data_IF_618415555600
#
_entry.id   IF_618415555600
#
_cell.length_a   1.000
_cell.length_b   1.000
_cell.length_c   1.000
_cell.angle_alpha   90.00
_cell.angle_beta   90.00
_cell.angle_gamma   90.00
#
_symmetry.space_group_name_H-M   'P 1'
#
loop_
_entity.id
_entity.type
_entity.pdbx_description
1 polymer ?
#
# COMPACT_ATOMS: atom_id res chain seq x y z
N UNK A 1 -23.22 12.25 -46.21
CA UNK A 1 -22.57 13.33 -45.24
C UNK A 1 -22.05 12.67 -43.52
N UNK A 2 -22.68 11.25 -43.48
CA UNK A 2 -21.94 10.09 -42.96
C UNK A 2 -20.68 9.82 -43.42
N UNK A 3 -20.87 9.42 -44.55
CA UNK A 3 -19.10 9.08 -44.90
C UNK A 3 -17.99 9.91 -44.23
N UNK A 4 -17.93 11.11 -44.84
CA UNK A 4 -17.05 11.98 -43.94
C UNK A 4 -16.68 11.90 -42.35
N UNK A 5 -17.95 11.87 -41.98
CA UNK A 5 -17.70 11.60 -40.13
C UNK A 5 -17.30 10.49 -39.40
N UNK A 6 -17.32 9.07 -40.39
CA UNK A 6 -16.86 7.77 -40.17
C UNK A 6 -15.21 7.88 -40.51
N UNK A 7 -14.78 8.55 -41.70
CA UNK A 7 -12.99 9.01 -42.04
C UNK A 7 -12.71 9.55 -40.99
N UNK A 8 -13.30 10.68 -40.69
CA UNK A 8 -12.55 11.33 -39.30
C UNK A 8 -12.43 10.48 -37.73
N UNK A 9 -13.53 9.73 -37.19
CA UNK A 9 -13.06 9.07 -36.22
C UNK A 9 -12.48 7.81 -36.67
N UNK A 10 -12.09 7.21 -37.98
CA UNK A 10 -11.38 6.02 -37.74
C UNK A 10 -9.69 6.44 -38.28
N UNK A 11 -9.80 7.75 -38.52
CA UNK A 11 -8.32 8.44 -38.45
C UNK A 11 -7.82 8.69 -37.27
N UNK A 12 -9.05 9.73 -36.30
CA UNK A 12 -8.90 10.02 -34.81
C UNK A 12 -8.11 8.75 -34.33
N UNK A 13 -9.08 7.21 -34.26
CA UNK A 13 -8.78 6.42 -32.97
C UNK A 13 -7.11 5.65 -33.82
N UNK A 14 -6.80 5.51 -35.03
CA UNK A 14 -5.76 5.01 -35.77
C UNK A 14 -4.32 6.04 -35.04
N UNK A 15 -4.31 7.39 -34.79
CA UNK A 15 -3.60 8.31 -34.52
C UNK A 15 -3.32 7.95 -32.91
N UNK A 16 -4.74 7.99 -32.68
CA UNK A 16 -4.44 7.58 -30.48
C UNK A 16 -3.75 6.31 -30.44
N UNK A 17 -4.34 5.37 -31.01
CA UNK A 17 -3.37 4.12 -30.89
C UNK A 17 -1.65 4.34 -31.35
N UNK A 18 -1.76 5.04 -32.50
CA UNK A 18 -0.46 5.07 -33.16
C UNK A 18 0.71 5.86 -31.86
N UNK A 19 0.04 6.95 -31.14
CA UNK A 19 0.63 8.10 -30.18
C UNK A 19 0.63 6.97 -29.08
N UNK A 20 -0.50 6.01 -28.57
CA UNK A 20 -0.12 5.62 -26.84
C UNK A 20 0.85 4.72 -27.20
N UNK A 21 1.21 3.49 -28.57
CA UNK A 21 2.10 3.34 -28.81
C UNK A 21 3.78 3.43 -28.70
N UNK A 22 4.02 4.69 -29.56
CA UNK A 22 5.23 5.76 -29.52
C UNK A 22 5.19 6.25 -27.98
N UNK A 23 3.95 6.50 -26.97
CA UNK A 23 4.47 6.62 -25.42
C UNK A 23 4.82 5.25 -25.10
N UNK A 24 4.58 4.76 -24.92
CA UNK A 24 4.89 3.26 -24.75
C UNK A 24 6.04 2.69 -25.01
N UNK A 25 6.56 3.21 -26.20
CA UNK A 25 7.84 3.29 -26.70
C UNK A 25 9.15 3.77 -25.97
N UNK A 26 8.73 5.09 -26.11
CA UNK A 26 9.42 6.25 -25.18
C UNK A 26 9.40 6.07 -23.82
N UNK A 27 8.60 5.69 -23.06
CA UNK A 27 8.45 4.98 -21.99
C UNK A 27 9.72 3.78 -21.70
N UNK A 28 9.53 3.27 -22.84
CA UNK A 28 10.33 1.95 -22.22
C UNK A 28 11.74 1.82 -22.57
N UNK A 29 12.31 2.84 -23.33
CA UNK A 29 13.36 3.14 -23.88
C UNK A 29 13.82 4.34 -22.80
N UNK A 30 13.31 5.00 -22.07
CA UNK A 30 13.46 6.03 -21.18
C UNK A 30 13.94 4.85 -19.96
N UNK A 31 13.41 3.80 -19.40
CA UNK A 31 12.98 3.12 -18.34
C UNK A 31 14.47 1.81 -18.78
N UNK A 32 14.79 1.80 -19.71
CA UNK A 32 16.05 0.91 -20.69
C UNK A 32 17.29 1.30 -20.22
N UNK A 33 17.70 2.69 -20.17
CA UNK A 33 18.60 2.77 -19.44
C UNK A 33 19.47 2.31 -18.24
N UNK A 34 19.74 1.14 -18.84
CA UNK A 34 20.71 0.15 -17.18
C UNK A 34 21.55 0.84 -17.09
N UNK A 35 22.03 0.05 -15.53
CA UNK A 35 23.15 0.51 -15.28
C UNK A 35 24.19 0.35 -16.19
N UNK A 36 24.50 0.25 -16.79
CA UNK A 36 25.95 0.16 -17.66
C UNK A 36 26.39 1.31 -17.79
N UNK A 37 27.86 1.24 -17.10
CA UNK A 37 28.59 2.22 -17.50
C UNK A 37 28.89 2.26 -18.67
N UNK A 38 28.53 1.68 -19.74
CA UNK A 38 28.25 1.96 -21.54
C UNK A 38 26.98 2.13 -21.63
N UNK A 39 26.63 3.22 -21.32
CA UNK A 39 25.17 3.73 -21.75
C UNK A 39 24.33 3.91 -22.40
N UNK A 40 25.78 4.15 -23.69
CA UNK A 40 25.36 4.51 -24.71
C UNK A 40 25.22 3.49 -26.10
N UNK A 41 25.67 2.27 -25.87
CA UNK A 41 26.22 1.18 -26.57
C UNK A 41 26.77 0.64 -27.29
N UNK A 42 28.39 1.94 -27.70
CA UNK A 42 29.37 2.39 -28.80
C UNK A 42 29.97 1.28 -27.71
N UNK A 43 31.48 0.90 -28.70
CA UNK A 43 32.30 0.32 -27.82
C UNK A 43 33.25 1.72 -27.68
N UNK A 44 33.47 1.82 -26.15
CA UNK A 44 34.67 3.03 -26.52
C UNK A 44 36.49 1.98 -26.20
N UNK A 45 37.25 2.47 -27.25
CA UNK A 45 38.68 2.04 -26.99
C UNK A 45 38.97 3.27 -25.83
N UNK A 46 39.61 2.33 -24.33
CA UNK A 46 40.35 2.83 -23.04
C UNK A 46 41.67 2.53 -22.89
N UNK A 47 42.85 3.34 -22.92
CA UNK A 47 43.32 2.78 -22.47
C UNK A 47 43.90 2.36 -21.10
N UNK A 48 44.86 1.19 -20.91
CA UNK A 48 44.67 0.61 -19.64
C UNK A 48 44.62 1.03 -18.69
N UNK A 49 45.25 2.06 -18.20
CA UNK A 49 45.02 2.67 -16.84
C UNK A 49 43.55 3.20 -17.18
N UNK A 50 43.17 3.68 -17.58
CA UNK A 50 41.70 4.36 -17.63
C UNK A 50 40.63 2.98 -17.44
N UNK A 51 40.97 2.19 -18.00
CA UNK A 51 39.92 1.26 -17.84
C UNK A 51 40.00 0.12 -16.48
N UNK A 52 41.39 -0.04 -15.64
CA UNK A 52 41.86 -0.23 -14.57
C UNK A 52 41.03 0.53 -13.55
N UNK A 53 41.17 1.87 -13.53
CA UNK A 53 40.05 2.87 -12.67
C UNK A 53 38.53 2.87 -12.94
N UNK A 54 38.48 2.87 -14.06
CA UNK A 54 36.65 2.77 -13.94
C UNK A 54 36.20 1.31 -13.80
N UNK A 55 36.79 0.47 -13.90
CA UNK A 55 36.65 -1.56 -13.27
C UNK A 55 36.57 -0.94 -11.57
N UNK A 56 37.79 -0.63 -11.36
CA UNK A 56 37.38 -0.43 -9.46
C UNK A 56 36.54 0.67 -8.86
N UNK A 57 36.21 1.73 -9.41
CA UNK A 57 35.16 3.05 -9.25
C UNK A 57 33.74 2.14 -9.51
N UNK A 58 33.86 0.70 -10.59
CA UNK A 58 32.13 0.23 -10.90
C UNK A 58 32.11 -0.81 -9.46
N UNK A 59 33.25 -1.94 -9.12
CA UNK A 59 33.35 -2.63 -8.28
C UNK A 59 33.07 -2.12 -7.01
N UNK A 60 33.80 -0.86 -6.97
CA UNK A 60 33.35 -0.52 -5.35
C UNK A 60 31.76 0.43 -4.93
N UNK A 61 31.18 0.85 -6.42
CA UNK A 61 30.06 1.01 -6.42
C UNK A 61 28.80 -0.22 -6.30
N UNK A 62 29.01 -0.99 -6.62
CA UNK A 62 28.37 -2.41 -6.67
C UNK A 62 28.43 -2.99 -5.31
N UNK A 63 29.57 -2.89 -4.35
CA UNK A 63 29.53 -3.37 -3.03
C UNK A 63 28.65 -2.17 -2.50
N UNK A 64 29.41 -0.96 -2.42
CA UNK A 64 27.73 -0.07 -1.87
C UNK A 64 26.97 -0.13 -2.37
N UNK A 65 26.10 -0.26 -3.51
CA UNK A 65 24.69 -0.61 -3.95
C UNK A 65 24.33 -2.07 -2.73
N UNK A 66 24.97 -3.13 -3.26
CA UNK A 66 24.93 -4.45 -2.25
C UNK A 66 24.31 -4.29 -0.93
N UNK A 67 25.52 -3.68 -0.06
CA UNK A 67 25.35 -3.14 1.22
C UNK A 67 24.11 -2.20 1.50
N UNK A 68 24.10 -1.27 0.73
CA UNK A 68 22.86 -0.51 0.93
C UNK A 68 21.20 -0.93 0.50
N UNK A 69 21.05 -2.37 -0.21
CA UNK A 69 20.42 -3.37 -0.41
C UNK A 69 19.86 -4.29 0.54
N UNK A 70 21.12 -4.75 1.11
CA UNK A 70 21.39 -5.58 2.46
C UNK A 70 20.23 -4.78 3.43
N UNK A 71 20.82 -3.67 4.33
CA UNK A 71 20.76 -2.96 4.85
C UNK A 71 19.25 -2.13 5.04
N UNK A 72 18.50 -2.04 3.15
CA UNK A 72 17.16 -2.01 3.12
C UNK A 72 16.62 -3.35 3.46
N UNK A 73 16.78 -4.63 3.06
CA UNK A 73 15.99 -5.55 3.19
C UNK A 73 15.89 -6.10 4.71
N UNK A 74 17.07 -5.76 5.18
CA UNK A 74 17.06 -6.12 7.14
C UNK A 74 15.66 -4.81 7.84
N UNK A 75 16.29 -3.65 7.32
CA UNK A 75 14.89 -2.81 7.83
C UNK A 75 13.30 -3.24 7.67
N UNK A 76 13.16 -3.87 6.25
CA UNK A 76 12.32 -4.25 5.32
C UNK A 76 11.60 -5.24 6.87
N UNK A 77 12.81 -6.02 7.01
CA UNK A 77 12.20 -7.68 7.61
C UNK A 77 11.65 -7.03 8.92
N UNK A 78 12.83 -6.48 9.57
CA UNK A 78 12.31 -5.89 10.88
C UNK A 78 10.99 -4.94 11.32
N UNK A 79 10.65 -4.31 10.18
CA UNK A 79 9.31 -3.59 10.05
C UNK A 79 8.18 -4.36 9.77
N UNK A 80 8.20 -5.55 9.03
CA UNK A 80 7.34 -6.38 8.35
C UNK A 80 6.98 -7.39 9.55
N UNK A 81 7.71 -8.09 10.75
CA UNK A 81 7.95 -8.33 11.73
C UNK A 81 6.91 -7.48 12.96
N UNK A 82 7.44 -6.18 13.30
CA UNK A 82 6.82 -5.53 13.82
C UNK A 82 5.67 -5.28 13.53
N UNK A 83 4.78 -4.88 12.67
CA UNK A 83 3.88 -4.65 11.75
C UNK A 83 2.95 -6.21 11.91
N UNK A 84 3.28 -7.47 12.03
CA UNK A 84 2.67 -8.48 12.41
C UNK A 84 2.41 -8.81 13.88
N UNK A 85 3.12 -8.44 14.47
CA UNK A 85 3.15 -8.39 15.76
C UNK A 85 1.92 -7.32 16.34
N UNK A 86 2.10 -6.06 15.86
CA UNK A 86 1.12 -5.41 16.18
C UNK A 86 -0.18 -5.70 15.82
N UNK A 87 -0.58 -6.66 14.71
CA UNK A 87 -1.65 -6.92 14.12
C UNK A 87 -1.85 -7.85 15.12
N UNK A 88 -1.60 -8.90 15.54
CA UNK A 88 -1.86 -10.08 16.29
C UNK A 88 -2.70 -9.36 17.46
N UNK A 89 -1.86 -8.19 18.40
CA UNK A 89 -1.95 -7.75 19.52
C UNK A 89 -3.41 -6.54 19.31
N UNK A 90 -3.43 -6.14 18.17
CA UNK A 90 -4.93 -5.64 17.42
C UNK A 90 -6.17 -6.55 17.67
N UNK A 91 -5.81 -7.33 16.92
CA UNK A 91 -6.64 -8.64 16.54
C UNK A 91 -7.32 -9.30 17.80
N UNK A 92 -6.35 -9.59 18.69
CA UNK A 92 -7.22 -10.15 20.44
C UNK A 92 -7.66 -8.58 20.78
N UNK A 93 -6.94 -7.71 20.85
CA UNK A 93 -8.12 -6.47 21.21
C UNK A 93 -9.48 -6.33 20.67
N UNK A 94 -9.21 -6.18 19.30
CA UNK A 94 -11.06 -7.07 18.44
C UNK A 94 -11.65 -7.62 19.34
N UNK A 95 -11.00 -8.28 19.49
CA UNK A 95 -11.69 -10.14 19.85
C UNK A 95 -12.50 -9.47 21.06
N UNK A 96 -12.05 -9.05 21.98
CA UNK A 96 -11.94 -8.25 23.66
C UNK A 96 -13.24 -7.74 23.79
N UNK A 97 -13.28 -6.72 22.49
CA UNK A 97 -14.09 -5.67 22.55
C UNK A 97 -15.36 -6.02 21.53
N UNK A 98 -15.19 -7.40 20.98
CA UNK A 98 -16.41 -8.02 20.22
C UNK A 98 -17.56 -8.65 21.35
N UNK A 99 -16.56 -9.39 21.89
CA UNK A 99 -17.19 -9.71 23.62
C UNK A 99 -18.20 -9.07 23.78
N UNK A 100 -17.45 -7.64 24.66
CA UNK A 100 -18.42 -6.38 25.10
C UNK A 100 -19.29 -5.99 24.45
N UNK A 101 -19.24 -6.18 23.28
CA UNK A 101 -19.87 -5.76 22.32
C UNK A 101 -21.40 -6.25 22.37
N UNK A 102 -21.28 -7.87 23.04
CA UNK A 102 -21.97 -8.70 22.94
C UNK A 102 -22.83 -8.45 24.27
N UNK A 103 -22.25 -8.47 25.59
CA UNK A 103 -22.88 -8.33 26.44
C UNK A 103 -23.71 -6.89 26.19
N UNK A 104 -23.35 -5.72 25.88
CA UNK A 104 -23.93 -4.29 25.35
C UNK A 104 -25.01 -5.09 24.83
N UNK A 105 -25.42 -5.69 23.61
CA UNK A 105 -26.18 -5.92 23.12
C UNK A 105 -27.05 -6.51 23.55
N UNK A 106 -27.10 -7.27 24.46
CA UNK A 106 -27.52 -8.54 25.80
C UNK A 106 -28.41 -7.20 26.41
N UNK A 107 -27.93 -6.67 27.22
CA UNK A 107 -28.17 -5.61 28.19
C UNK A 107 -28.63 -4.68 27.08
N UNK A 108 -28.47 -4.11 26.35
CA UNK A 108 -30.19 -2.96 25.62
C UNK A 108 -30.99 -3.84 25.18
N UNK A 109 -31.06 -4.93 24.70
CA UNK A 109 -31.79 -6.07 24.18
C UNK A 109 -33.12 -6.23 25.67
N UNK A 110 -32.38 -6.19 26.51
CA UNK A 110 -32.86 -6.58 28.08
C UNK A 110 -33.74 -4.75 27.99
N UNK A 111 -32.95 -4.17 28.33
CA UNK A 111 -33.20 -2.63 28.74
C UNK A 111 -34.48 -2.23 27.22
N UNK A 112 -34.31 -2.54 26.47
CA UNK A 112 -35.08 -2.71 25.23
C UNK A 112 -36.81 -3.73 25.84
N UNK A 113 -36.80 -4.17 26.00
CA UNK A 113 -37.81 -5.00 26.29
C UNK A 113 -38.50 -4.54 27.77
N UNK A 114 -37.73 -3.67 28.79
CA UNK A 114 -38.11 -3.34 30.01
C UNK A 114 -38.78 -2.09 29.40
N UNK A 115 -38.56 -1.34 28.47
CA UNK A 115 -38.90 0.41 27.95
C UNK A 115 -40.23 -0.04 27.11
N UNK A 116 -40.31 -1.47 26.79
CA UNK A 116 -41.67 -1.51 25.88
C UNK A 116 -42.99 -1.79 27.28
N UNK A 117 -42.56 -2.64 28.21
CA UNK A 117 -43.13 -3.17 29.20
C UNK A 117 -44.11 -1.69 30.08
N UNK A 118 -42.71 -0.89 30.37
CA UNK A 118 -42.98 0.20 31.16
C UNK A 118 -44.12 1.12 30.23
N UNK A 119 -43.82 1.03 28.85
CA UNK A 119 -44.63 1.99 28.18
C UNK A 119 -46.03 1.41 27.82
N UNK A 120 -45.96 -0.01 28.51
CA UNK A 120 -47.64 -0.54 28.22
C UNK A 120 -48.00 -0.19 29.82
N UNK A 121 -47.30 0.08 30.85
CA UNK A 121 -48.09 0.29 32.04
C UNK A 121 -47.85 1.67 32.15
N UNK A 122 -47.86 2.51 31.61
CA UNK A 122 -47.86 3.95 31.47
C UNK A 122 -46.38 4.39 32.64
N UNK A 123 -45.51 3.62 33.13
CA UNK A 123 -44.59 3.90 34.06
C UNK A 123 -43.31 4.26 33.42
N UNK A 124 -42.60 5.28 33.98
CA UNK A 124 -41.15 5.51 33.21
C UNK A 124 -40.43 4.52 33.84
N UNK A 125 -39.44 4.12 32.52
CA UNK A 125 -38.28 2.92 32.89
C UNK A 125 -37.39 2.78 34.05
N UNK A 126 -36.96 2.02 34.95
CA UNK A 126 -36.47 2.45 36.18
C UNK A 126 -34.65 2.36 36.49
N UNK A 127 -34.35 1.96 34.92
CA UNK A 127 -32.74 2.05 34.84
C UNK A 127 -32.35 2.74 33.42
N UNK A 128 -31.00 3.57 33.09
CA UNK A 128 -30.87 4.13 32.13
C UNK A 128 -30.22 3.30 30.93
N UNK A 129 -30.17 3.57 29.49
CA UNK A 129 -30.18 2.74 28.56
C UNK A 129 -28.23 2.42 28.26
N UNK A 130 -27.84 1.46 28.48
CA UNK A 130 -26.19 0.64 28.43
C UNK A 130 -25.95 1.50 27.32
N UNK A 131 -24.44 1.84 27.99
CA UNK A 131 -23.78 3.30 27.29
C UNK A 131 -22.34 2.47 26.92
N UNK A 132 -21.89 2.10 25.42
CA UNK A 132 -20.45 1.97 25.37
C UNK A 132 -19.33 2.31 26.49
N UNK A 133 -18.94 2.82 27.05
CA UNK A 133 -18.32 3.75 27.43
C UNK A 133 -18.37 3.34 29.04
N UNK A 134 -19.55 2.35 29.52
CA UNK A 134 -19.76 1.79 31.04
C UNK A 134 -18.92 0.55 30.63
N UNK A 135 -18.24 -0.29 29.48
CA UNK A 135 -18.16 -1.64 28.96
C UNK A 135 -16.49 -1.58 29.20
N UNK A 136 -15.91 -0.41 29.70
CA UNK A 136 -14.62 -0.01 29.45
C UNK A 136 -13.74 -0.56 27.76
N UNK A 137 -14.02 0.21 26.87
CA UNK A 137 -13.08 -0.71 25.45
C UNK A 137 -11.91 -0.46 25.79
N UNK A 138 -10.90 -1.67 25.01
CA UNK A 138 -9.70 -1.38 25.26
C UNK A 138 -9.52 -0.28 23.73
N UNK A 139 -8.71 0.48 23.62
CA UNK A 139 -7.83 1.45 23.00
C UNK A 139 -7.21 0.43 21.66
N UNK A 140 -7.25 0.37 20.25
CA UNK A 140 -6.00 -0.06 19.68
C UNK A 140 -5.08 0.30 19.46
N UNK A 141 -4.00 -0.79 19.64
CA UNK A 141 -2.61 0.13 19.63
C UNK A 141 -1.90 0.95 18.28
N UNK A 142 -1.34 2.19 18.47
CA UNK A 142 -0.61 2.48 16.95
C UNK A 142 -0.39 2.04 16.74
N UNK A 143 -0.46 2.21 14.97
CA UNK A 143 0.33 1.53 13.89
C UNK A 143 2.06 1.78 14.05
N UNK A 144 2.71 0.69 14.14
CA UNK A 144 4.12 0.69 13.51
C UNK A 144 4.48 1.95 12.34
N UNK A 145 4.96 2.90 12.77
CA UNK A 145 5.79 3.64 11.41
C UNK A 145 7.17 3.28 11.18
N UNK A 146 6.86 3.36 9.60
CA UNK A 146 8.38 3.21 8.66
C UNK A 146 9.33 4.30 9.63
N UNK A 147 10.31 3.51 9.79
CA UNK A 147 11.48 5.10 10.20
C UNK A 147 11.21 5.78 8.52
N UNK A 148 11.40 7.12 8.41
CA UNK A 148 11.22 7.77 7.95
C UNK A 148 13.14 8.03 7.24
N UNK A 149 13.19 7.06 5.91
CA UNK A 149 14.68 7.41 5.18
C UNK A 149 14.08 8.59 4.11
N UNK A 150 14.52 9.91 4.59
CA UNK A 150 15.22 10.86 3.67
C UNK A 150 15.67 9.79 2.68
N UNK A 151 15.71 9.45 1.76
CA UNK A 151 15.98 9.24 -0.07
C UNK A 151 15.40 8.02 -0.57
N UNK A 152 14.84 9.30 -1.50
CA UNK A 152 14.79 9.14 -2.93
C UNK A 152 14.65 7.73 -3.75
N UNK A 153 13.99 7.20 -3.84
CA UNK A 153 13.86 6.81 -5.51
C UNK A 153 12.38 5.84 -5.19
N UNK A 154 11.80 6.17 -6.18
CA UNK A 154 10.31 6.07 -6.19
C UNK A 154 10.25 4.45 -6.54
N UNK A 155 9.94 3.54 -6.12
CA UNK A 155 9.58 2.32 -6.90
C UNK A 155 8.47 1.58 -5.93
N UNK A 156 6.91 2.35 -6.72
CA UNK A 156 5.58 2.26 -6.27
C UNK A 156 5.38 0.48 -6.99
N UNK A 157 5.85 -0.64 -6.78
CA UNK A 157 4.92 -1.66 -6.49
C UNK A 157 3.90 -1.69 -6.35
N UNK A 158 2.62 -1.17 -7.31
CA UNK A 158 1.58 -1.60 -7.40
C UNK A 158 0.76 -2.81 -6.86
N UNK A 159 0.65 -2.84 -5.62
CA UNK A 159 -0.39 -4.19 -5.38
C UNK A 159 -1.91 -4.10 -6.25
N UNK A 160 -1.74 -4.66 -7.44
CA UNK A 160 -3.22 -4.62 -7.83
C UNK A 160 -3.49 -5.91 -7.43
N UNK A 161 -4.16 -5.88 -6.19
CA UNK A 161 -5.07 -6.53 -5.66
C UNK A 161 -6.38 -7.06 -6.22
N UNK A 162 -6.58 -7.48 -7.52
CA UNK A 162 -7.59 -8.08 -8.61
C UNK A 162 -8.15 -9.21 -7.83
N UNK A 163 -9.39 -8.70 -6.71
CA UNK A 163 -10.28 -9.45 -6.29
C UNK A 163 -11.50 -9.66 -7.56
N UNK A 164 -11.72 -10.68 -8.14
CA UNK A 164 -12.65 -10.95 -9.00
C UNK A 164 -13.90 -11.88 -8.40
N UNK A 165 -14.63 -11.07 -8.32
CA UNK A 165 -15.53 -11.84 -7.82
C UNK A 165 -16.92 -12.10 -8.91
N UNK A 166 -17.09 -13.42 -9.55
CA UNK A 166 -18.03 -13.75 -10.08
C UNK A 166 -18.51 -14.83 -10.18
#
# INVERSE_FOLDING_TARGET
MIEMQAGSLLSGMYATRVQTQFQAQETKQSRRKGKRKMGDGKAKYFKGDEFFKLAQEDEQRQREEEAGKEQRKVARDAHSIRLAEWKKENEEIRRRNEEKRQEMAIDVAAWELEKQEAKQEKRKVGWEKPKWKDYGPEKLLARPTKADKEDDDSDEESANESDVVD
#
